data_IF_212340149715
#
_entry.id   IF_212340149715
#
_cell.length_a   1.000
_cell.length_b   1.000
_cell.length_c   1.000
_cell.angle_alpha   90.00
_cell.angle_beta   90.00
_cell.angle_gamma   90.00
#
_symmetry.space_group_name_H-M   'P 1'
#
loop_
_entity.id
_entity.type
_entity.pdbx_description
1 polymer ?
#
# COMPACT_ATOMS: atom_id res chain seq x y z
N UNK A 1 14.16 30.83 6.46
CA UNK A 1 15.90 30.44 6.46
C UNK A 1 15.63 30.08 7.75
N UNK A 2 16.66 29.19 8.46
CA UNK A 2 17.08 28.46 9.51
C UNK A 2 18.10 27.97 9.16
N UNK A 3 19.03 28.50 8.69
CA UNK A 3 20.78 27.85 8.82
C UNK A 3 21.24 27.59 9.73
N UNK A 4 21.30 26.04 9.90
CA UNK A 4 22.26 25.32 10.93
C UNK A 4 22.88 25.21 10.53
N UNK A 5 24.07 25.90 10.82
CA UNK A 5 25.34 25.58 10.32
C UNK A 5 26.53 24.63 11.42
N UNK A 6 25.91 23.45 10.90
CA UNK A 6 26.81 22.12 11.08
C UNK A 6 28.16 22.70 10.29
N UNK A 7 29.06 23.62 10.99
CA UNK A 7 30.31 23.01 10.61
C UNK A 7 30.71 21.59 11.00
N UNK A 8 30.65 20.65 10.05
CA UNK A 8 31.48 19.51 9.96
C UNK A 8 32.76 19.84 10.02
N UNK A 9 34.06 20.13 10.81
CA UNK A 9 35.22 19.97 9.73
C UNK A 9 35.70 18.39 9.47
N UNK A 10 36.02 18.56 8.26
CA UNK A 10 36.27 17.26 7.58
C UNK A 10 37.54 16.45 8.53
N UNK A 11 37.20 14.98 8.51
CA UNK A 11 38.52 14.06 9.22
C UNK A 11 39.38 14.59 8.44
N UNK A 12 40.62 14.37 9.81
CA UNK A 12 42.05 15.20 9.16
C UNK A 12 42.81 13.42 8.56
N UNK A 13 42.95 13.61 7.30
CA UNK A 13 43.96 12.27 6.66
C UNK A 13 44.56 11.73 7.14
N UNK A 14 45.05 11.12 7.66
CA UNK A 14 46.20 10.43 8.03
C UNK A 14 47.43 9.57 7.05
N UNK A 15 48.43 9.47 6.64
CA UNK A 15 49.34 8.94 5.91
C UNK A 15 49.43 7.36 6.90
N UNK A 16 49.38 6.48 5.58
CA UNK A 16 48.79 4.94 6.42
C UNK A 16 50.20 3.93 7.09
N UNK A 17 51.44 4.92 6.50
CA UNK A 17 52.49 4.21 7.23
C UNK A 17 53.24 4.40 8.72
N UNK A 18 52.55 5.15 9.13
CA UNK A 18 52.93 5.47 10.46
C UNK A 18 51.77 5.15 11.75
N UNK A 19 51.04 3.89 11.82
CA UNK A 19 50.12 3.78 12.63
C UNK A 19 50.81 2.74 13.93
N UNK A 20 51.99 1.54 13.21
CA UNK A 20 51.99 1.07 13.93
C UNK A 20 52.86 1.24 15.14
N UNK A 21 53.70 2.04 15.69
CA UNK A 21 54.36 2.45 16.27
C UNK A 21 54.16 3.75 17.17
N UNK A 22 53.17 4.02 17.69
CA UNK A 22 52.64 5.33 18.13
C UNK A 22 52.29 5.15 19.74
N UNK A 23 52.81 5.64 20.96
CA UNK A 23 52.66 5.74 22.03
C UNK A 23 51.47 5.85 22.47
N UNK A 24 50.84 5.82 23.32
CA UNK A 24 49.23 5.75 23.82
C UNK A 24 48.81 7.39 24.10
N UNK A 25 50.09 8.25 24.67
CA UNK A 25 50.19 9.63 24.53
C UNK A 25 49.82 10.27 23.61
N UNK A 26 50.65 9.63 22.36
CA UNK A 26 50.75 10.32 20.89
C UNK A 26 49.06 9.99 20.18
N UNK A 27 48.82 8.69 20.45
CA UNK A 27 47.27 8.38 20.21
C UNK A 27 46.10 9.36 20.68
N UNK A 28 46.61 9.48 21.78
CA UNK A 28 45.40 10.47 22.65
C UNK A 28 45.18 11.98 22.12
N UNK A 29 46.49 12.69 21.82
CA UNK A 29 47.14 13.69 21.03
C UNK A 29 46.27 13.81 19.75
N UNK A 30 46.34 12.84 19.15
CA UNK A 30 45.69 12.74 17.72
C UNK A 30 44.12 12.35 17.48
N UNK A 31 43.42 11.98 18.98
CA UNK A 31 42.01 11.91 18.88
C UNK A 31 41.79 13.07 20.02
N UNK A 32 42.42 14.31 20.18
CA UNK A 32 41.93 15.28 20.91
C UNK A 32 41.18 16.26 20.05
N UNK A 33 40.33 16.56 20.71
CA UNK A 33 39.06 17.61 19.60
C UNK A 33 39.37 18.86 21.18
N UNK A 34 39.61 19.81 20.98
CA UNK A 34 39.08 21.22 21.63
C UNK A 34 37.76 21.09 22.03
N UNK A 35 36.90 21.08 21.02
CA UNK A 35 35.71 21.34 20.82
C UNK A 35 34.51 20.23 21.32
N UNK A 36 35.15 19.13 21.32
CA UNK A 36 34.52 17.73 22.18
C UNK A 36 34.74 18.10 23.76
N UNK A 37 36.01 18.43 24.48
CA UNK A 37 36.42 18.90 25.50
C UNK A 37 35.20 20.13 26.26
N UNK A 38 35.49 21.11 24.93
CA UNK A 38 34.26 22.12 25.66
C UNK A 38 33.10 21.73 25.63
N UNK A 39 32.77 21.09 24.99
CA UNK A 39 30.89 20.42 24.88
C UNK A 39 31.04 19.34 25.84
N UNK A 40 31.66 19.16 26.39
CA UNK A 40 31.81 17.58 27.71
C UNK A 40 31.80 18.82 28.88
N UNK A 41 32.81 19.98 28.68
CA UNK A 41 32.58 20.73 30.33
C UNK A 41 31.52 21.71 30.34
N UNK A 42 31.30 21.70 29.15
CA UNK A 42 29.39 22.84 28.88
C UNK A 42 28.51 21.67 29.88
N UNK A 43 28.27 20.59 28.84
CA UNK A 43 27.01 19.69 29.18
C UNK A 43 27.66 19.08 30.73
N UNK A 44 28.37 19.20 31.57
CA UNK A 44 28.46 19.04 33.19
C UNK A 44 28.01 20.17 33.68
N UNK A 45 28.53 21.24 32.98
CA UNK A 45 28.13 22.66 33.89
C UNK A 45 26.60 22.73 33.86
N UNK A 46 25.94 22.19 32.54
CA UNK A 46 24.28 22.26 32.24
C UNK A 46 23.70 21.25 33.48
N UNK A 47 24.91 20.05 33.41
CA UNK A 47 23.65 18.73 34.54
C UNK A 47 23.84 19.41 35.90
N UNK A 48 25.26 20.31 36.29
CA UNK A 48 25.00 20.74 37.60
C UNK A 48 24.37 21.84 38.25
N UNK A 49 24.21 22.39 37.07
CA UNK A 49 22.74 23.76 36.90
C UNK A 49 21.66 23.44 37.24
N UNK A 50 21.52 21.83 36.88
CA UNK A 50 19.96 21.09 36.83
C UNK A 50 19.88 20.14 38.42
N UNK A 51 21.03 19.98 38.52
CA UNK A 51 21.31 19.19 40.17
C UNK A 51 20.95 20.51 41.03
N UNK A 52 21.27 21.25 40.89
CA UNK A 52 21.24 22.36 41.83
C UNK A 52 20.02 23.17 41.57
N UNK A 53 19.00 23.43 40.76
CA UNK A 53 17.84 23.11 40.31
C UNK A 53 17.10 22.43 41.15
N UNK A 54 17.37 20.95 41.10
CA UNK A 54 16.34 19.94 41.63
C UNK A 54 16.66 20.22 43.54
N UNK A 55 17.75 20.13 43.70
CA UNK A 55 17.85 19.96 45.23
C UNK A 55 17.13 20.89 45.47
N UNK A 56 17.06 22.58 45.34
CA UNK A 56 16.15 23.72 45.49
C UNK A 56 14.84 23.78 45.53
N UNK A 57 14.39 22.85 45.15
CA UNK A 57 12.94 22.34 44.74
C UNK A 57 12.48 21.32 45.63
N UNK A 58 13.31 20.48 45.83
CA UNK A 58 13.18 19.43 46.33
C UNK A 58 13.16 19.71 48.12
N UNK A 59 14.36 20.71 48.84
CA UNK A 59 14.12 21.44 49.69
C UNK A 59 13.27 22.34 49.93
N UNK A 60 12.42 22.89 49.24
CA UNK A 60 11.85 24.00 49.32
C UNK A 60 9.98 23.37 49.37
N UNK A 61 10.02 21.76 48.61
CA UNK A 61 8.90 20.97 48.55
C UNK A 61 8.92 20.44 50.45
N UNK A 62 10.07 20.02 50.80
CA UNK A 62 10.25 18.81 51.98
C UNK A 62 9.79 20.72 53.36
N UNK A 63 10.44 21.77 52.92
CA UNK A 63 10.15 22.74 54.05
C UNK A 63 8.63 23.36 53.84
N UNK A 64 7.84 22.90 53.37
CA UNK A 64 6.52 23.27 52.79
C UNK A 64 5.49 22.48 54.12
N UNK A 65 4.93 23.35 55.13
CA UNK A 65 3.86 22.53 55.85
C UNK A 65 2.79 22.14 55.18
N UNK A 66 2.88 21.04 55.56
CA UNK A 66 1.49 20.06 55.07
C UNK A 66 0.49 21.23 55.39
N UNK A 67 -0.25 20.99 54.09
CA UNK A 67 -1.68 21.99 53.35
C UNK A 67 -2.59 21.86 54.54
N UNK A 68 -2.98 23.06 55.58
CA UNK A 68 -4.41 22.85 56.03
C UNK A 68 -5.25 22.08 55.67
N UNK A 69 -5.40 21.05 56.76
CA UNK A 69 -6.47 20.34 56.33
C UNK A 69 -8.08 21.16 56.12
N UNK A 70 -8.69 20.77 55.02
CA UNK A 70 -9.67 21.81 54.64
C UNK A 70 -10.87 21.94 55.56
N UNK A 71 -10.86 23.25 55.85
CA UNK A 71 -12.03 23.46 56.79
C UNK A 71 -13.46 21.98 56.47
N UNK A 72 -13.81 21.34 57.82
CA UNK A 72 -15.09 20.61 57.26
C UNK A 72 -16.20 21.91 57.39
N UNK A 73 -16.41 22.29 56.78
CA UNK A 73 -17.65 23.06 56.10
C UNK A 73 -18.79 22.07 56.37
N UNK A 74 -19.87 22.79 57.12
CA UNK A 74 -21.22 22.26 57.55
C UNK A 74 -21.84 21.65 55.84
N UNK A 75 -22.37 20.72 56.07
CA UNK A 75 -23.14 19.72 54.69
C UNK A 75 -23.77 20.75 53.70
N UNK A 76 -24.96 21.77 54.27
CA UNK A 76 -25.89 22.60 53.58
C UNK A 76 -24.49 23.85 52.63
N UNK A 77 -23.87 24.53 53.39
CA UNK A 77 -22.83 25.30 53.17
C UNK A 77 -21.57 24.84 51.82
N UNK A 78 -21.41 23.18 52.00
CA UNK A 78 -20.64 22.78 51.39
C UNK A 78 -21.45 22.83 49.79
N UNK A 79 -22.73 21.58 49.80
CA UNK A 79 -23.22 21.59 48.89
C UNK A 79 -23.52 23.20 47.75
N UNK A 80 -23.81 24.33 48.50
CA UNK A 80 -23.59 25.75 48.33
C UNK A 80 -22.85 26.09 47.45
N UNK A 81 -21.41 26.27 48.15
CA UNK A 81 -20.22 26.33 47.95
C UNK A 81 -19.85 25.20 46.31
N UNK A 82 -20.17 24.11 46.72
CA UNK A 82 -20.20 23.47 45.21
C UNK A 82 -20.64 23.76 43.93
N UNK A 83 -21.98 24.03 44.17
CA UNK A 83 -23.24 24.95 43.35
C UNK A 83 -22.39 26.23 42.34
N UNK A 84 -21.87 27.22 43.35
CA UNK A 84 -21.35 28.04 43.18
C UNK A 84 -20.45 28.17 42.05
N UNK A 85 -19.30 26.77 43.00
CA UNK A 85 -17.98 26.75 41.74
C UNK A 85 -18.48 26.08 40.76
N UNK A 86 -19.57 24.98 40.64
CA UNK A 86 -19.77 24.59 39.15
C UNK A 86 -20.52 25.24 38.31
N UNK A 87 -21.50 26.69 39.03
CA UNK A 87 -21.61 27.33 37.86
C UNK A 87 -20.70 28.47 37.61
N UNK A 88 -19.83 29.06 38.21
CA UNK A 88 -18.97 29.69 37.75
C UNK A 88 -17.55 28.90 36.55
N UNK A 89 -17.74 27.72 36.81
CA UNK A 89 -16.47 26.85 35.86
C UNK A 89 -17.37 27.07 34.43
N UNK A 90 -18.65 26.83 34.79
CA UNK A 90 -19.26 26.73 33.51
C UNK A 90 -19.70 28.16 32.75
N UNK A 91 -19.91 29.27 33.58
CA UNK A 91 -19.86 30.09 33.16
C UNK A 91 -18.07 30.54 32.08
N UNK A 92 -16.94 30.61 32.81
CA UNK A 92 -15.76 30.70 32.27
C UNK A 92 -15.84 29.75 31.28
N UNK A 93 -16.23 28.40 31.30
CA UNK A 93 -15.69 27.58 29.88
C UNK A 93 -16.22 28.18 28.54
N UNK A 94 -17.83 29.08 28.85
CA UNK A 94 -18.76 29.46 27.85
C UNK A 94 -17.54 30.73 27.80
N UNK A 95 -17.43 31.51 28.78
CA UNK A 95 -16.48 32.47 28.07
C UNK A 95 -15.33 31.92 26.83
N UNK A 96 -14.72 31.49 27.80
CA UNK A 96 -13.29 30.74 26.98
C UNK A 96 -13.71 30.20 25.14
N UNK A 97 -14.86 29.13 25.23
CA UNK A 97 -15.38 29.45 24.39
C UNK A 97 -16.04 30.46 23.22
N UNK A 98 -15.94 31.03 23.65
CA UNK A 98 -16.57 32.51 22.94
C UNK A 98 -15.36 33.03 22.10
N UNK A 99 -14.69 33.06 22.72
CA UNK A 99 -13.07 33.65 22.13
C UNK A 99 -12.67 33.15 20.49
N UNK A 100 -12.65 34.14 19.46
CA UNK A 100 -12.02 33.54 18.26
C UNK A 100 -11.15 32.23 18.14
N UNK A 101 -11.23 31.59 17.61
CA UNK A 101 -10.09 30.86 17.54
C UNK A 101 -9.04 30.96 16.46
N UNK A 102 -7.92 30.59 16.16
CA UNK A 102 -7.09 30.51 15.05
C UNK A 102 -7.44 29.43 14.17
N UNK A 103 -7.90 29.13 13.13
CA UNK A 103 -8.76 28.66 12.05
C UNK A 103 -7.53 27.59 11.22
N UNK A 104 -7.84 25.96 11.08
CA UNK A 104 -6.39 25.42 10.26
C UNK A 104 -5.65 26.28 9.16
N UNK A 105 -4.63 26.34 9.41
CA UNK A 105 -3.75 27.03 7.98
C UNK A 105 -3.96 26.14 6.91
N UNK A 106 -4.34 26.74 5.96
CA UNK A 106 -4.89 26.10 4.69
C UNK A 106 -3.51 25.67 3.90
N UNK A 107 -2.52 26.03 4.45
CA UNK A 107 -1.37 25.05 3.83
C UNK A 107 -0.79 23.52 4.09
N UNK A 108 -1.25 23.08 5.48
CA UNK A 108 -2.33 21.68 5.93
C UNK A 108 -2.80 21.26 4.74
N UNK A 109 -3.70 21.77 5.13
CA UNK A 109 -5.27 20.94 4.09
C UNK A 109 -4.52 20.84 2.81
N UNK A 110 -3.86 21.68 1.99
CA UNK A 110 -2.97 21.45 0.82
C UNK A 110 -2.04 20.46 1.18
N UNK A 111 -1.12 20.37 2.07
CA UNK A 111 -0.09 19.59 2.11
C UNK A 111 -0.68 18.03 1.90
N UNK A 112 -1.56 17.97 2.66
CA UNK A 112 -2.61 16.52 3.21
C UNK A 112 -3.32 16.00 1.92
N UNK A 113 -3.71 16.83 1.05
CA UNK A 113 -4.50 16.75 -0.82
C UNK A 113 -2.85 16.32 -1.20
N UNK A 114 -1.75 16.87 -1.23
CA UNK A 114 -0.17 16.57 -1.63
C UNK A 114 0.21 15.38 -2.16
N UNK A 115 0.06 14.41 -0.23
CA UNK A 115 -0.06 13.07 0.36
C UNK A 115 -1.10 12.09 -0.92
N UNK A 116 -1.94 12.80 -1.24
CA UNK A 116 -3.18 11.37 -1.73
C UNK A 116 -2.40 11.16 -3.09
N UNK A 117 -2.44 10.19 -3.64
CA UNK A 117 -2.47 10.00 -4.89
C UNK A 117 -3.63 10.84 -5.53
N UNK A 118 -3.21 11.09 -6.98
CA UNK A 118 -4.42 11.90 -7.76
C UNK A 118 -5.82 10.40 -7.96
N UNK A 119 -5.32 9.34 -8.73
CA UNK A 119 -6.38 8.30 -9.08
C UNK A 119 -6.98 8.21 -7.99
N UNK A 120 -7.27 8.47 -6.32
CA UNK A 120 -7.48 8.45 -5.28
C UNK A 120 -8.91 9.56 -5.84
N UNK A 121 -8.29 10.58 -6.20
CA UNK A 121 -9.37 12.20 -6.33
C UNK A 121 -9.87 11.98 -6.79
N UNK A 122 -9.82 11.24 -8.40
CA UNK A 122 -10.36 11.76 -9.66
C UNK A 122 -11.56 10.69 -9.95
N UNK A 123 -13.05 12.02 -9.41
CA UNK A 123 -14.46 11.29 -9.66
C UNK A 123 -15.06 10.84 -8.13
N UNK A 124 -13.82 11.49 -7.38
CA UNK A 124 -14.65 11.47 -5.75
C UNK A 124 -14.19 12.54 -5.22
N UNK A 125 -14.47 13.64 -5.82
CA UNK A 125 -14.54 15.02 -5.54
C UNK A 125 -15.11 15.55 -3.86
N UNK A 126 -16.30 14.99 -4.25
CA UNK A 126 -17.39 15.51 -2.98
C UNK A 126 -17.11 14.68 -1.95
N UNK A 127 -16.19 13.24 -1.92
CA UNK A 127 -15.89 12.54 -0.58
C UNK A 127 -14.74 13.51 0.13
N UNK A 128 -14.21 13.51 -1.10
CA UNK A 128 -12.59 14.68 -0.56
C UNK A 128 -13.19 16.07 0.06
N UNK A 129 -13.89 16.85 -0.80
CA UNK A 129 -14.75 17.38 0.39
C UNK A 129 -15.20 17.49 1.63
N UNK A 130 -15.96 16.12 1.67
CA UNK A 130 -16.61 15.99 2.97
C UNK A 130 -14.99 15.52 4.16
N UNK A 131 -14.59 14.99 3.70
CA UNK A 131 -13.38 14.46 4.32
C UNK A 131 -12.74 15.82 5.18
N UNK A 132 -12.24 16.72 4.12
CA UNK A 132 -11.79 17.88 4.67
C UNK A 132 -12.46 18.56 5.19
N UNK A 133 -14.19 18.41 5.35
CA UNK A 133 -14.57 19.36 6.21
C UNK A 133 -14.69 18.49 7.87
N UNK A 134 -14.84 17.38 7.43
CA UNK A 134 -14.59 16.75 8.59
C UNK A 134 -13.43 16.46 9.50
N UNK A 135 -12.02 17.20 8.95
CA UNK A 135 -10.68 17.54 9.12
C UNK A 135 -10.87 18.61 10.13
N UNK A 136 -11.30 19.90 9.55
CA UNK A 136 -11.53 21.28 9.63
C UNK A 136 -12.57 20.99 11.42
N UNK A 137 -13.20 20.35 11.39
CA UNK A 137 -14.60 20.74 12.67
C UNK A 137 -13.44 19.59 13.51
N UNK A 138 -12.39 18.92 13.71
CA UNK A 138 -12.12 17.67 14.45
C UNK A 138 -10.67 18.53 15.01
N UNK A 139 -10.32 19.63 13.95
CA UNK A 139 -9.40 20.44 14.64
C UNK A 139 -9.72 21.49 15.42
N UNK A 140 -10.70 22.14 14.88
CA UNK A 140 -11.78 23.09 15.70
C UNK A 140 -11.83 22.93 17.18
N UNK A 141 -12.44 21.13 17.10
CA UNK A 141 -13.26 21.04 18.22
C UNK A 141 -11.63 20.66 19.40
N UNK A 142 -10.54 19.65 18.74
CA UNK A 142 -9.60 19.76 19.43
C UNK A 142 -8.68 20.80 20.24
N UNK A 143 -8.93 22.24 19.28
CA UNK A 143 -7.99 23.51 19.88
C UNK A 143 -9.50 24.26 20.77
N UNK A 144 -10.54 24.30 20.71
CA UNK A 144 -11.34 24.47 21.49
C UNK A 144 -11.18 23.85 23.03
N UNK A 145 -11.13 22.93 23.16
CA UNK A 145 -10.86 21.64 24.07
C UNK A 145 -9.14 22.02 24.83
N UNK A 146 -8.41 22.75 23.49
CA UNK A 146 -6.71 22.66 24.57
C UNK A 146 -7.18 24.10 24.99
N UNK A 147 -7.61 25.27 24.42
CA UNK A 147 -7.72 26.40 25.08
C UNK A 147 -8.43 26.31 25.87
N UNK A 148 -10.03 26.07 26.40
CA UNK A 148 -10.36 25.62 27.76
C UNK A 148 -9.30 25.20 28.86
N UNK A 149 -8.62 23.76 28.63
CA UNK A 149 -7.17 23.39 29.59
C UNK A 149 -6.63 24.34 29.94
N UNK A 150 -5.49 25.04 28.85
CA UNK A 150 -4.82 25.84 29.19
C UNK A 150 -5.52 26.84 30.42
N UNK A 151 -6.29 27.37 29.81
CA UNK A 151 -6.79 28.96 30.83
C UNK A 151 -7.67 28.14 32.10
N UNK A 152 -8.50 27.12 31.92
CA UNK A 152 -9.33 26.56 33.52
C UNK A 152 -9.29 25.29 33.95
N UNK A 153 -8.95 25.15 34.85
CA UNK A 153 -8.81 24.48 36.16
C UNK A 153 -9.91 23.85 35.96
N UNK A 154 -10.18 22.93 35.82
CA UNK A 154 -11.19 22.07 36.26
C UNK A 154 -11.25 21.91 37.46
N UNK A 155 -11.91 21.99 38.76
CA UNK A 155 -12.09 21.88 40.10
C UNK A 155 -12.99 20.22 40.11
N UNK A 156 -12.58 19.90 41.15
CA UNK A 156 -13.20 18.71 41.65
C UNK A 156 -13.95 18.83 42.28
N UNK A 157 -15.28 18.59 41.68
CA UNK A 157 -16.52 18.64 42.65
C UNK A 157 -17.64 17.63 41.75
N UNK A 158 -18.43 17.20 42.23
CA UNK A 158 -19.53 16.42 41.91
C UNK A 158 -20.64 17.05 41.60
N UNK A 159 -21.16 17.22 40.01
CA UNK A 159 -21.54 17.68 38.75
C UNK A 159 -21.16 17.78 37.56
N UNK A 160 -19.91 17.73 37.23
CA UNK A 160 -18.51 18.43 36.52
C UNK A 160 -18.66 16.76 35.45
N UNK A 161 -19.47 15.38 35.88
CA UNK A 161 -18.85 14.24 35.55
C UNK A 161 -19.08 14.02 33.81
N UNK A 162 -20.02 14.84 33.41
CA UNK A 162 -20.34 14.63 31.91
C UNK A 162 -19.68 15.43 31.53
N UNK A 163 -18.91 16.60 32.01
CA UNK A 163 -17.69 17.31 31.11
C UNK A 163 -16.32 16.45 31.20
N UNK A 164 -16.50 15.28 31.15
CA UNK A 164 -15.31 14.35 30.43
C UNK A 164 -15.14 14.54 29.74
N UNK A 165 -14.31 15.78 28.97
CA UNK A 165 -14.00 15.77 27.94
C UNK A 165 -12.70 14.68 27.96
N UNK A 166 -12.57 13.48 27.10
CA UNK A 166 -12.25 12.53 26.87
C UNK A 166 -10.82 12.67 26.72
N UNK A 167 -9.71 12.13 27.70
CA UNK A 167 -8.60 12.31 28.20
C UNK A 167 -7.76 12.74 26.52
N UNK A 168 -6.75 13.38 26.32
CA UNK A 168 -6.06 13.67 25.29
C UNK A 168 -5.71 12.34 24.90
N UNK A 169 -5.37 12.02 23.35
CA UNK A 169 -4.60 10.64 23.44
C UNK A 169 -3.36 10.92 23.85
N UNK A 170 -3.46 10.05 25.19
CA UNK A 170 -1.65 10.07 25.60
C UNK A 170 -1.23 9.02 24.90
N UNK A 171 -0.06 9.46 24.38
CA UNK A 171 1.15 8.53 23.72
C UNK A 171 0.90 6.93 24.64
N UNK A 172 0.88 5.73 23.57
CA UNK A 172 0.09 4.80 24.30
C UNK A 172 0.53 4.68 25.92
N UNK A 173 0.16 4.84 26.92
CA UNK A 173 0.82 4.88 28.42
C UNK A 173 0.68 3.14 28.51
N UNK A 174 1.87 2.56 28.31
CA UNK A 174 1.51 1.18 28.34
C UNK A 174 3.12 0.65 27.26
N UNK A 175 3.19 1.61 26.58
CA UNK A 175 5.05 1.24 26.04
C UNK A 175 6.07 1.67 26.88
N UNK A 176 6.17 0.96 27.43
CA UNK A 176 7.41 0.45 28.67
C UNK A 176 8.43 0.34 27.65
N UNK A 177 9.33 0.80 27.38
CA UNK A 177 10.34 1.07 26.46
C UNK A 177 11.38 0.37 26.97
N UNK A 178 11.53 -0.20 28.33
CA UNK A 178 12.14 -0.85 29.75
C UNK A 178 11.59 -2.60 29.23
N UNK A 179 10.67 -3.06 28.50
CA UNK A 179 10.05 -4.44 28.73
C UNK A 179 11.50 -5.04 28.10
N UNK A 180 11.57 -6.35 28.30
CA UNK A 180 12.04 -7.81 28.09
C UNK A 180 12.27 -8.24 26.16
N UNK A 181 10.99 -7.67 25.56
CA UNK A 181 11.02 -7.89 24.17
C UNK A 181 11.88 -6.49 23.33
N UNK A 182 12.54 -5.72 24.07
CA UNK A 182 13.53 -5.14 23.41
C UNK A 182 14.41 -5.96 22.92
N UNK A 183 15.29 -6.46 23.47
CA UNK A 183 16.40 -7.36 23.62
C UNK A 183 15.66 -8.28 22.50
N UNK A 184 14.60 -8.85 22.39
CA UNK A 184 14.39 -10.13 21.50
C UNK A 184 14.40 -9.27 20.47
N UNK A 185 13.99 -8.12 20.01
CA UNK A 185 13.43 -7.24 19.02
C UNK A 185 14.61 -6.44 18.28
N UNK A 186 15.85 -6.45 19.18
CA UNK A 186 16.82 -5.50 19.13
C UNK A 186 18.01 -7.05 18.25
N UNK A 187 17.58 -7.89 18.42
CA UNK A 187 18.58 -9.12 18.30
C UNK A 187 17.55 -9.77 17.14
N UNK A 188 16.11 -10.02 17.10
CA UNK A 188 15.37 -10.04 15.21
C UNK A 188 16.43 -9.11 14.47
N UNK A 189 15.99 -7.61 14.63
CA UNK A 189 16.21 -6.57 13.76
C UNK A 189 18.04 -6.80 13.56
N UNK A 190 18.83 -6.88 14.10
CA UNK A 190 20.47 -7.43 13.74
C UNK A 190 20.13 -8.57 13.18
N UNK A 191 19.35 -9.44 13.54
CA UNK A 191 19.50 -10.84 12.43
C UNK A 191 18.98 -10.64 11.18
N UNK A 192 17.31 -9.46 11.46
CA UNK A 192 17.56 -9.41 9.31
C UNK A 192 17.99 -8.49 9.25
N UNK A 193 18.92 -7.09 9.31
CA UNK A 193 20.04 -6.34 9.39
C UNK A 193 21.11 -7.29 8.45
N UNK A 194 21.79 -8.56 9.13
CA UNK A 194 22.88 -8.81 8.73
C UNK A 194 22.56 -10.13 7.79
N UNK A 195 21.12 -10.24 7.40
CA UNK A 195 20.75 -11.37 6.38
C UNK A 195 20.38 -10.98 5.54
N UNK A 196 19.83 -9.91 5.06
CA UNK A 196 18.65 -9.43 4.64
C UNK A 196 19.62 -8.04 3.17
N UNK A 197 20.89 -7.93 3.46
CA UNK A 197 21.61 -7.31 2.87
C UNK A 197 21.43 -6.41 1.69
N UNK A 198 20.30 -5.47 2.16
CA UNK A 198 19.44 -4.45 1.47
C UNK A 198 20.32 -3.26 1.78
N UNK A 199 21.24 -3.10 2.40
CA UNK A 199 21.87 -1.63 2.18
C UNK A 199 23.49 -1.80 1.16
N UNK A 200 23.49 -2.92 0.40
CA UNK A 200 24.41 -3.23 -0.23
C UNK A 200 24.72 -2.27 -1.84
N UNK A 201 25.49 -1.67 -2.02
CA UNK A 201 25.43 -0.94 -3.58
C UNK A 201 25.08 -1.86 -4.55
N UNK A 202 25.50 -3.39 -4.70
CA UNK A 202 24.79 -3.91 -5.75
C UNK A 202 23.16 -4.16 -5.62
N UNK A 203 22.97 -4.15 -5.06
CA UNK A 203 21.06 -4.31 -4.34
C UNK A 203 20.35 -2.75 -4.88
N UNK A 204 21.26 -2.16 -4.80
CA UNK A 204 20.66 -0.54 -5.31
C UNK A 204 20.56 -0.71 -6.85
N UNK A 205 21.90 -1.02 -7.48
CA UNK A 205 22.26 -0.89 -8.53
C UNK A 205 21.44 -2.05 -9.59
N UNK A 206 21.05 -3.54 -8.79
CA UNK A 206 19.88 -4.35 -9.47
C UNK A 206 18.44 -3.91 -9.21
N UNK A 207 18.07 -3.00 -8.17
CA UNK A 207 17.38 -2.02 -8.10
C UNK A 207 16.83 -1.47 -9.57
N UNK A 208 18.06 -0.46 -10.02
CA UNK A 208 17.87 0.32 -10.62
C UNK A 208 17.47 -0.12 -12.14
N UNK A 209 18.03 -1.24 -12.13
CA UNK A 209 18.01 -1.90 -13.80
C UNK A 209 16.80 -2.59 -13.91
N UNK A 210 16.24 -3.30 -12.87
CA UNK A 210 14.37 -3.33 -12.52
C UNK A 210 13.68 -2.40 -13.14
N UNK A 211 13.64 -1.10 -12.23
CA UNK A 211 13.02 0.13 -12.48
C UNK A 211 13.19 0.86 -14.44
N UNK A 212 14.41 0.54 -14.62
CA UNK A 212 14.38 1.25 -16.12
C UNK A 212 13.90 0.46 -16.87
N UNK A 213 14.08 -1.23 -16.70
CA UNK A 213 13.69 -2.27 -17.74
C UNK A 213 12.43 -2.49 -17.75
N UNK A 214 11.20 -2.50 -16.49
CA UNK A 214 10.20 -2.34 -16.15
C UNK A 214 8.85 -1.52 -15.96
N UNK A 215 9.92 -0.36 -15.40
CA UNK A 215 8.76 0.82 -15.20
C UNK A 215 7.30 1.10 -16.05
N UNK A 216 8.02 1.10 -17.61
CA UNK A 216 7.05 1.16 -18.97
C UNK A 216 6.48 -0.20 -19.74
N UNK A 217 7.45 -1.20 -18.65
CA UNK A 217 7.22 -2.82 -19.57
C UNK A 217 5.55 -3.51 -19.58
N UNK A 218 5.02 -3.48 -20.11
CA UNK A 218 4.09 -4.35 -19.75
C UNK A 218 4.36 -6.09 -20.93
N UNK A 219 4.04 -7.19 -20.39
CA UNK A 219 4.32 -8.42 -20.82
C UNK A 219 3.26 -8.42 -22.21
N UNK A 220 2.33 -7.72 -22.19
CA UNK A 220 1.32 -7.91 -23.34
C UNK A 220 0.57 -6.37 -23.16
N UNK A 221 0.56 -5.78 -24.40
CA UNK A 221 -0.30 -4.10 -24.72
C UNK A 221 -1.51 -4.95 -25.13
N UNK A 222 -2.22 -4.20 -24.33
CA UNK A 222 -3.37 -4.60 -23.98
C UNK A 222 -4.34 -3.09 -24.74
N UNK A 223 -3.60 -1.68 -25.09
CA UNK A 223 -4.72 -0.54 -25.53
C UNK A 223 -4.47 -1.15 -27.08
N UNK A 224 -4.24 -2.00 -27.45
CA UNK A 224 -4.49 -2.63 -28.90
C UNK A 224 -6.11 -3.27 -29.37
N UNK A 225 -6.55 -3.62 -28.01
CA UNK A 225 -7.55 -4.68 -28.07
C UNK A 225 -9.08 -4.08 -28.24
N UNK A 226 -9.27 -2.27 -27.94
CA UNK A 226 -10.07 -1.41 -28.72
C UNK A 226 -9.45 -1.03 -29.87
N UNK A 227 -9.01 -0.97 -30.66
CA UNK A 227 -8.59 -0.06 -31.92
C UNK A 227 -8.80 -1.17 -33.01
N UNK A 228 -9.00 -3.04 -32.55
CA UNK A 228 -8.85 -3.97 -33.22
C UNK A 228 -10.45 -4.10 -34.10
N UNK A 229 -10.42 -5.20 -34.92
CA UNK A 229 -11.62 -5.81 -35.12
C UNK A 229 -11.85 -6.99 -34.28
N UNK A 230 -13.25 -6.87 -33.96
CA UNK A 230 -13.96 -8.29 -33.44
C UNK A 230 -12.86 -9.22 -33.32
N UNK A 231 -12.42 -9.54 -31.95
CA UNK A 231 -11.51 -10.96 -31.47
C UNK A 231 -12.28 -11.78 -31.27
N UNK A 232 -11.39 -13.19 -32.14
CA UNK A 232 -11.61 -14.26 -31.82
C UNK A 232 -10.89 -14.94 -30.89
N UNK A 233 -11.50 -16.09 -29.70
CA UNK A 233 -11.15 -16.45 -28.65
C UNK A 233 -9.38 -17.45 -29.60
N UNK A 234 -9.45 -18.09 -30.16
CA UNK A 234 -7.77 -18.96 -30.46
C UNK A 234 -6.77 -17.88 -30.71
N UNK A 235 -7.38 -16.41 -31.34
CA UNK A 235 -6.68 -15.50 -31.90
C UNK A 235 -5.83 -14.61 -30.54
N UNK A 236 -6.96 -14.86 -29.95
CA UNK A 236 -6.62 -13.78 -28.41
C UNK A 236 -5.10 -14.48 -27.50
N UNK A 237 -5.80 -16.08 -27.24
CA UNK A 237 -4.38 -16.87 -26.70
C UNK A 237 -3.42 -17.52 -27.57
N UNK A 238 -3.22 -17.37 -28.89
CA UNK A 238 -2.41 -16.98 -29.75
C UNK A 238 -1.29 -15.78 -29.42
N UNK A 239 -1.90 -14.72 -29.68
CA UNK A 239 -1.56 -13.42 -29.47
C UNK A 239 -1.14 -13.04 -27.70
N UNK A 240 -1.79 -13.22 -27.01
CA UNK A 240 -1.25 -13.41 -25.45
C UNK A 240 0.13 -14.14 -25.52
N UNK A 241 -0.06 -16.03 -25.91
CA UNK A 241 0.98 -16.69 -25.88
C UNK A 241 2.62 -15.95 -26.49
N UNK A 242 2.17 -15.35 -27.59
CA UNK A 242 3.12 -15.29 -28.62
C UNK A 242 3.99 -13.56 -27.78
N UNK A 243 2.96 -12.73 -27.08
CA UNK A 243 3.71 -11.77 -26.82
C UNK A 243 4.22 -12.17 -25.08
N UNK A 244 3.59 -12.35 -24.27
CA UNK A 244 4.60 -13.35 -23.39
C UNK A 244 5.82 -14.43 -23.67
N UNK A 245 6.03 -14.58 -24.36
CA UNK A 245 7.17 -15.72 -25.50
C UNK A 245 8.35 -14.50 -25.68
N UNK A 246 7.56 -13.61 -26.47
CA UNK A 246 8.81 -12.23 -26.74
C UNK A 246 8.88 -11.92 -25.77
N UNK A 247 8.22 -10.85 -24.88
CA UNK A 247 8.39 -10.12 -23.67
C UNK A 247 9.56 -11.32 -22.71
N UNK A 248 9.55 -12.40 -22.47
CA UNK A 248 10.01 -13.40 -22.16
C UNK A 248 11.74 -13.40 -22.55
N UNK A 249 11.72 -13.62 -23.52
CA UNK A 249 13.47 -13.35 -24.43
C UNK A 249 13.64 -12.15 -24.16
N UNK A 250 12.87 -10.93 -24.51
CA UNK A 250 13.11 -9.42 -24.48
C UNK A 250 14.08 -9.14 -22.56
N UNK A 251 13.34 -9.77 -21.72
CA UNK A 251 13.43 -9.50 -20.26
C UNK A 251 15.12 -10.54 -20.22
N UNK A 252 15.05 -11.66 -20.90
CA UNK A 252 16.50 -12.35 -20.84
C UNK A 252 17.78 -11.80 -21.30
N UNK A 253 17.82 -11.60 -22.63
CA UNK A 253 18.42 -10.42 -23.27
C UNK A 253 18.91 -9.16 -22.55
N UNK A 254 17.80 -8.60 -22.33
CA UNK A 254 18.06 -7.14 -21.65
C UNK A 254 18.11 -6.89 -20.17
N UNK A 255 17.50 -7.02 -19.35
CA UNK A 255 17.45 -7.32 -18.13
C UNK A 255 18.28 -8.28 -17.49
N UNK A 256 18.38 -9.76 -17.75
CA UNK A 256 19.11 -10.80 -17.21
C UNK A 256 20.10 -10.63 -17.08
N UNK A 257 20.76 -10.98 -18.60
CA UNK A 257 21.97 -10.10 -19.14
C UNK A 257 22.35 -9.30 -18.04
N UNK A 258 22.08 -8.10 -18.42
CA UNK A 258 22.68 -6.92 -17.12
C UNK A 258 22.44 -7.11 -15.44
N UNK A 259 21.83 -7.67 -14.97
CA UNK A 259 21.70 -8.33 -14.04
C UNK A 259 23.04 -9.36 -13.93
N UNK A 260 23.32 -10.77 -14.88
CA UNK A 260 24.24 -11.52 -14.83
C UNK A 260 25.77 -11.11 -14.77
N UNK A 261 25.87 -9.84 -16.01
CA UNK A 261 27.31 -9.05 -16.18
C UNK A 261 27.73 -8.06 -14.53
N UNK A 262 26.85 -7.66 -13.94
CA UNK A 262 27.00 -7.00 -12.36
C UNK A 262 27.42 -8.08 -11.59
N UNK A 263 26.85 -9.62 -11.42
CA UNK A 263 27.38 -10.37 -10.76
C UNK A 263 28.75 -11.18 -11.04
N UNK A 264 29.34 -11.12 -12.30
CA UNK A 264 30.40 -11.05 -12.61
C UNK A 264 31.68 -10.70 -12.29
N UNK A 265 31.32 -9.37 -12.11
CA UNK A 265 32.54 -8.17 -12.42
C UNK A 265 32.76 -7.80 -11.37
N UNK A 266 31.46 -7.72 -9.94
CA UNK A 266 32.03 -6.36 -9.00
C UNK A 266 31.50 -7.19 -7.43
N UNK A 267 30.24 -7.83 -7.58
CA UNK A 267 29.09 -8.15 -6.81
C UNK A 267 29.51 -8.13 -5.65
N UNK A 268 30.79 -8.95 -5.07
CA UNK A 268 31.30 -9.46 -4.07
C UNK A 268 32.09 -8.41 -2.82
N UNK A 269 32.39 -7.67 -3.36
CA UNK A 269 33.30 -6.81 -3.00
C UNK A 269 32.83 -5.96 -1.56
N UNK A 270 33.32 -6.82 -0.24
CA UNK A 270 32.93 -6.40 1.08
C UNK A 270 32.09 -7.65 1.89
N UNK A 271 31.58 -8.25 1.00
CA UNK A 271 30.70 -9.98 1.53
C UNK A 271 31.82 -10.98 2.21
N UNK A 272 31.79 -11.55 3.45
CA UNK A 272 32.37 -12.51 3.86
C UNK A 272 31.85 -13.60 3.66
N UNK A 273 32.61 -14.96 3.63
CA UNK A 273 31.99 -15.77 2.53
C UNK A 273 31.29 -16.56 3.41
N UNK A 274 30.85 -16.33 4.79
CA UNK A 274 29.64 -17.24 5.27
C UNK A 274 28.29 -16.37 4.85
N UNK A 275 28.10 -15.45 4.62
CA UNK A 275 26.98 -14.52 4.30
C UNK A 275 26.71 -14.66 2.57
N UNK A 276 27.61 -15.03 1.50
CA UNK A 276 27.53 -15.11 0.27
C UNK A 276 26.18 -15.93 0.23
N UNK A 277 25.38 -16.81 0.75
CA UNK A 277 24.61 -17.73 0.68
C UNK A 277 23.25 -16.70 0.98
N UNK A 278 23.45 -16.19 1.82
CA UNK A 278 22.20 -15.17 2.40
C UNK A 278 22.10 -14.01 1.73
N UNK A 279 23.21 -13.14 0.90
CA UNK A 279 23.85 -12.38 -0.38
C UNK A 279 22.95 -12.89 -1.76
N UNK A 280 22.67 -13.69 -2.51
CA UNK A 280 22.12 -14.56 -3.30
C UNK A 280 20.88 -14.73 -3.03
N UNK A 281 20.41 -15.55 -1.62
CA UNK A 281 19.10 -15.34 -1.42
C UNK A 281 18.25 -14.05 -1.76
N UNK A 282 19.26 -13.10 -1.25
CA UNK A 282 18.42 -11.95 -1.12
C UNK A 282 18.32 -11.32 -2.39
N UNK A 283 19.57 -11.48 -3.39
CA UNK A 283 19.51 -11.22 -4.69
C UNK A 283 18.37 -12.16 -5.31
N UNK A 284 18.28 -13.01 -5.22
CA UNK A 284 16.92 -13.99 -5.74
C UNK A 284 15.42 -13.21 -5.41
N UNK A 285 15.45 -13.37 -3.98
CA UNK A 285 14.18 -12.15 -3.50
C UNK A 285 13.76 -11.04 -4.36
N UNK A 286 15.05 -10.55 -4.49
CA UNK A 286 14.83 -9.11 -4.85
C UNK A 286 14.42 -9.18 -6.86
N UNK A 287 15.27 -10.21 -7.52
CA UNK A 287 14.58 -10.19 -8.87
C UNK A 287 13.08 -11.21 -8.85
N UNK A 288 12.95 -11.93 -7.80
CA UNK A 288 10.88 -12.41 -8.02
C UNK A 288 10.49 -11.36 -7.85
N UNK A 289 10.74 -10.58 -6.83
CA UNK A 289 9.39 -9.39 -6.37
C UNK A 289 9.43 -8.52 -7.76
N UNK A 290 10.26 -8.36 -8.53
CA UNK A 290 10.72 -7.45 -9.79
C UNK A 290 9.64 -7.89 -10.82
N UNK A 291 9.83 -9.21 -10.90
CA UNK A 291 9.41 -10.14 -11.75
C UNK A 291 7.70 -10.40 -11.70
N UNK A 292 7.89 -10.52 -10.22
CA UNK A 292 6.52 -10.60 -10.02
C UNK A 292 5.63 -9.01 -9.76
N UNK A 293 5.84 -7.94 -9.72
CA UNK A 293 5.62 -6.60 -9.69
C UNK A 293 4.89 -6.68 -11.14
N UNK A 294 5.75 -6.68 -12.04
CA UNK A 294 5.84 -6.77 -13.43
C UNK A 294 4.44 -7.62 -13.91
N UNK A 295 4.38 -8.94 -13.45
CA UNK A 295 3.16 -9.46 -13.73
C UNK A 295 1.81 -9.15 -13.19
N UNK A 296 2.05 -8.82 -11.83
CA UNK A 296 0.33 -8.35 -11.42
C UNK A 296 0.38 -7.23 -11.74
N UNK A 297 0.97 -5.83 -12.42
CA UNK A 297 0.44 -4.48 -12.98
C UNK A 297 0.16 -5.38 -14.78
N UNK A 298 0.59 -6.35 -15.56
CA UNK A 298 0.09 -6.80 -16.23
C UNK A 298 -1.46 -7.15 -16.26
N UNK A 299 -1.74 -8.24 -15.53
CA UNK A 299 -2.89 -8.51 -15.19
C UNK A 299 -3.94 -7.71 -14.49
N UNK A 300 -3.51 -6.59 -13.58
CA UNK A 300 -4.70 -5.58 -13.20
C UNK A 300 -4.56 -4.78 -14.59
N UNK A 301 -3.75 -4.40 -15.15
CA UNK A 301 -4.21 -3.54 -16.63
C UNK A 301 -4.71 -4.38 -17.47
N UNK A 302 -4.88 -5.86 -17.49
CA UNK A 302 -6.35 -6.72 -18.38
C UNK A 302 -7.18 -6.31 -17.72
N UNK A 303 -7.74 -6.37 -16.36
CA UNK A 303 -8.91 -6.34 -15.96
C UNK A 303 -9.26 -4.94 -16.17
N UNK A 304 -8.46 -4.06 -15.93
CA UNK A 304 -8.98 -2.62 -15.82
C UNK A 304 -9.89 -2.28 -17.56
N UNK A 305 -9.15 -3.06 -18.29
CA UNK A 305 -10.27 -3.40 -19.77
C UNK A 305 -11.90 -3.49 -19.30
N UNK A 306 -12.35 -4.55 -18.53
CA UNK A 306 -13.50 -4.81 -18.38
C UNK A 306 -14.36 -4.40 -17.24
N UNK A 307 -13.38 -2.91 -16.82
CA UNK A 307 -14.48 -2.14 -15.89
C UNK A 307 -15.47 -0.93 -16.07
N UNK A 308 -16.55 -1.32 -15.23
CA UNK A 308 -17.81 -1.26 -15.61
C UNK A 308 -18.13 0.68 -16.15
N UNK A 309 -17.13 1.05 -15.66
CA UNK A 309 -16.98 3.08 -15.37
C UNK A 309 -16.40 3.48 -16.69
N UNK A 310 -15.34 2.72 -17.69
CA UNK A 310 -14.70 2.54 -18.59
C UNK A 310 -15.09 1.89 -19.58
N UNK A 311 -15.95 2.16 -20.37
CA UNK A 311 -17.06 1.15 -21.80
C UNK A 311 -16.00 1.59 -23.20
N UNK A 312 -15.04 2.57 -22.87
CA UNK A 312 -14.38 2.96 -24.38
C UNK A 312 -13.52 2.06 -24.15
N UNK A 313 -12.58 1.36 -23.34
CA UNK A 313 -11.55 0.28 -23.86
C UNK A 313 -12.09 -1.47 -23.57
N UNK A 314 -13.63 -1.78 -23.70
CA UNK A 314 -14.02 -2.76 -23.30
C UNK A 314 -13.63 -3.60 -24.78
N UNK A 315 -13.10 -4.66 -24.73
CA UNK A 315 -12.50 -5.53 -26.01
C UNK A 315 -14.09 -6.24 -26.28
N UNK A 316 -13.87 -6.14 -28.19
CA UNK A 316 -15.08 -6.53 -28.98
C UNK A 316 -14.69 -8.01 -28.97
N UNK A 317 -15.66 -9.14 -28.92
CA UNK A 317 -15.44 -10.63 -29.24
C UNK A 317 -16.23 -10.81 -29.89
N UNK A 318 -16.07 -11.82 -31.20
CA UNK A 318 -16.78 -12.21 -32.41
C UNK A 318 -17.84 -13.83 -31.78
N UNK A 319 -18.56 -13.53 -31.80
CA UNK A 319 -19.54 -15.05 -31.70
C UNK A 319 -20.70 -15.11 -32.59
N UNK A 320 -20.05 -16.38 -33.16
CA UNK A 320 -21.07 -16.82 -34.31
C UNK A 320 -22.00 -17.79 -34.07
N UNK A 321 -23.42 -17.25 -34.52
CA UNK A 321 -24.73 -18.19 -34.29
C UNK A 321 -24.74 -19.40 -35.23
N UNK A 322 -24.57 -20.41 -34.68
CA UNK A 322 -24.62 -21.61 -35.38
C UNK A 322 -25.68 -22.41 -35.36
N UNK A 323 -26.85 -22.33 -36.63
CA UNK A 323 -28.18 -22.96 -36.39
C UNK A 323 -27.58 -24.35 -37.60
N UNK A 324 -27.90 -25.51 -36.48
CA UNK A 324 -28.22 -27.03 -37.14
C UNK A 324 -29.66 -27.03 -36.93
N UNK A 325 -29.94 -28.57 -37.62
CA UNK A 325 -31.03 -29.06 -37.55
C UNK A 325 -31.06 -29.53 -36.43
N UNK A 326 -30.96 -29.33 -35.46
CA UNK A 326 -31.42 -29.63 -34.03
C UNK A 326 -31.73 -28.63 -33.17
N UNK A 327 -30.11 -27.76 -33.30
CA UNK A 327 -29.70 -27.13 -32.01
C UNK A 327 -28.93 -25.70 -32.80
N UNK A 328 -29.61 -24.19 -31.78
CA UNK A 328 -29.20 -22.95 -31.81
C UNK A 328 -28.47 -22.74 -30.73
N UNK A 329 -26.66 -22.60 -31.33
CA UNK A 329 -25.76 -22.42 -30.67
C UNK A 329 -25.03 -21.13 -31.21
N UNK A 330 -24.34 -20.49 -29.69
CA UNK A 330 -23.06 -19.72 -30.01
C UNK A 330 -21.83 -20.35 -30.00
N UNK A 331 -20.97 -20.28 -31.04
CA UNK A 331 -19.57 -20.03 -31.03
C UNK A 331 -18.57 -19.31 -31.36
N UNK A 332 -17.51 -19.31 -30.42
CA UNK A 332 -18.06 -20.03 -29.16
C UNK A 332 -19.11 -19.89 -28.39
N UNK A 333 -18.85 -21.02 -27.28
CA UNK A 333 -20.61 -21.09 -25.81
C UNK A 333 -20.29 -19.77 -25.53
N UNK A 334 -21.08 -19.41 -24.22
CA UNK A 334 -20.36 -18.25 -23.38
C UNK A 334 -19.36 -18.93 -22.52
N UNK A 335 -18.90 -20.32 -21.66
CA UNK A 335 -18.39 -20.59 -21.28
C UNK A 335 -17.17 -20.50 -22.21
N UNK A 336 -17.14 -21.50 -23.23
CA UNK A 336 -15.66 -21.15 -23.49
C UNK A 336 -15.16 -19.86 -23.92
N UNK A 337 -16.17 -19.13 -24.29
CA UNK A 337 -15.48 -17.65 -24.32
C UNK A 337 -15.18 -17.00 -22.38
N UNK A 338 -15.70 -17.14 -21.55
CA UNK A 338 -15.49 -17.26 -19.88
C UNK A 338 -13.75 -18.05 -19.90
N UNK A 339 -13.98 -19.14 -20.07
CA UNK A 339 -12.40 -20.27 -19.86
C UNK A 339 -11.11 -19.58 -21.07
N UNK A 340 -11.61 -19.03 -22.14
CA UNK A 340 -10.76 -18.09 -23.16
C UNK A 340 -10.30 -16.80 -22.33
N UNK A 341 -11.09 -16.30 -21.98
CA UNK A 341 -10.81 -14.40 -20.55
C UNK A 341 -9.77 -14.84 -19.63
N UNK A 342 -10.37 -16.01 -19.34
CA UNK A 342 -9.52 -16.67 -18.12
C UNK A 342 -8.31 -17.07 -18.32
N UNK A 343 -8.01 -17.73 -19.51
CA UNK A 343 -7.00 -18.48 -19.56
C UNK A 343 -6.03 -17.48 -19.88
N UNK A 344 -6.01 -15.74 -20.40
CA UNK A 344 -5.18 -14.59 -20.40
C UNK A 344 -4.67 -14.69 -18.97
N UNK A 345 -5.19 -14.60 -17.89
CA UNK A 345 -4.59 -14.39 -16.81
C UNK A 345 -3.53 -15.87 -16.19
N UNK A 346 -3.91 -17.00 -16.27
CA UNK A 346 -3.32 -17.71 -16.26
C UNK A 346 -1.84 -17.98 -17.53
N UNK A 347 -2.26 -17.92 -18.76
CA UNK A 347 -0.73 -17.56 -19.57
C UNK A 347 0.41 -16.48 -19.29
N UNK A 348 -0.63 -14.97 -18.66
CA UNK A 348 0.53 -14.09 -17.81
C UNK A 348 1.03 -14.65 -16.64
N UNK A 349 0.48 -15.37 -15.87
CA UNK A 349 1.17 -15.83 -14.63
C UNK A 349 2.13 -17.47 -14.90
N UNK A 350 2.15 -18.23 -15.74
CA UNK A 350 2.92 -18.99 -16.79
C UNK A 350 4.10 -18.67 -16.95
N UNK A 351 4.36 -17.15 -17.27
CA UNK A 351 5.30 -16.75 -17.86
C UNK A 351 6.51 -16.52 -17.00
N UNK A 352 7.63 -16.28 -17.40
CA UNK A 352 9.00 -16.03 -16.75
C UNK A 352 8.88 -17.31 -15.25
N UNK A 353 8.63 -18.21 -15.28
CA UNK A 353 8.85 -19.67 -14.36
C UNK A 353 10.22 -20.23 -14.24
N UNK A 354 11.03 -19.92 -15.35
CA UNK A 354 11.70 -20.89 -16.08
C UNK A 354 13.44 -20.10 -15.72
N UNK A 355 13.64 -18.45 -15.30
CA UNK A 355 14.13 -17.80 -15.29
C UNK A 355 14.91 -18.03 -13.60
N UNK A 356 16.65 -18.30 -14.18
CA UNK A 356 17.30 -18.94 -13.26
C UNK A 356 17.93 -18.15 -12.26
N UNK A 357 17.97 -18.56 -10.56
CA UNK A 357 18.82 -17.55 -9.75
C UNK A 357 20.51 -17.29 -10.31
N UNK A 358 20.43 -16.35 -9.84
CA UNK A 358 21.98 -15.41 -10.40
C UNK A 358 23.04 -16.47 -9.60
N UNK A 359 22.87 -16.72 -8.40
CA UNK A 359 23.75 -18.30 -7.77
C UNK A 359 24.12 -19.52 -8.72
N UNK A 360 22.56 -19.68 -9.27
CA UNK A 360 22.62 -21.32 -10.17
C UNK A 360 23.39 -21.12 -11.29
N UNK A 361 22.87 -19.14 -11.96
CA UNK A 361 23.90 -19.27 -13.33
C UNK A 361 25.06 -19.39 -13.09
N UNK A 362 26.03 -19.07 -12.15
CA UNK A 362 26.94 -18.80 -11.81
C UNK A 362 27.29 -19.69 -11.97
N UNK A 363 27.13 -20.91 -10.75
CA UNK A 363 27.74 -22.04 -10.36
C UNK A 363 27.16 -23.31 -11.31
N UNK A 364 26.45 -23.52 -12.52
CA UNK A 364 25.85 -24.26 -13.08
C UNK A 364 24.93 -25.26 -12.57
N UNK A 365 24.12 -24.23 -11.49
CA UNK A 365 22.91 -24.86 -10.58
C UNK A 365 21.33 -25.23 -11.43
N UNK A 366 20.69 -25.76 -10.87
CA UNK A 366 18.68 -25.65 -11.20
C UNK A 366 18.16 -25.04 -11.02
N UNK A 367 17.98 -24.17 -9.83
CA UNK A 367 17.52 -23.53 -9.04
C UNK A 367 16.85 -22.00 -10.06
N UNK A 368 15.44 -22.13 -9.99
CA UNK A 368 14.87 -20.77 -10.67
C UNK A 368 14.20 -20.00 -9.66
N UNK A 369 13.60 -18.62 -10.11
CA UNK A 369 12.99 -17.61 -9.24
C UNK A 369 11.82 -18.23 -8.96
N UNK A 370 11.48 -17.41 -7.75
CA UNK A 370 9.77 -17.87 -7.44
C UNK A 370 9.54 -16.38 -8.20
N UNK A 371 8.73 -16.71 -9.36
CA UNK A 371 7.54 -15.86 -10.04
C UNK A 371 6.27 -15.78 -10.01
N UNK A 372 5.73 -16.97 -9.01
CA UNK A 372 3.88 -17.33 -9.31
C UNK A 372 3.19 -16.02 -8.82
N UNK A 373 2.69 -15.08 -9.19
CA UNK A 373 1.73 -14.16 -8.99
C UNK A 373 1.03 -14.96 -7.43
N UNK A 374 0.64 -13.88 -6.93
CA UNK A 374 0.37 -14.46 -5.35
C UNK A 374 -1.29 -14.58 -5.60
N UNK A 375 -1.67 -15.48 -4.91
CA UNK A 375 -2.74 -15.92 -4.45
C UNK A 375 -3.88 -15.16 -4.78
N UNK A 376 -3.67 -14.38 -3.64
CA UNK A 376 -5.35 -13.27 -3.56
C UNK A 376 -5.84 -12.36 -4.92
N UNK A 377 -4.15 -11.75 -5.72
CA UNK A 377 -4.59 -11.66 -7.00
C UNK A 377 -5.26 -12.39 -7.73
N UNK A 378 -4.92 -13.92 -8.12
CA UNK A 378 -5.67 -14.75 -8.84
C UNK A 378 -7.21 -14.65 -8.28
N UNK A 379 -7.30 -14.71 -7.44
CA UNK A 379 -8.61 -15.08 -7.07
C UNK A 379 -9.78 -13.66 -7.12
N UNK A 380 -8.76 -12.65 -6.94
CA UNK A 380 -9.50 -10.90 -7.29
C UNK A 380 -9.81 -11.09 -8.36
N UNK A 381 -8.47 -10.84 -9.13
CA UNK A 381 -8.97 -11.06 -10.65
C UNK A 381 -9.92 -11.85 -11.45
N UNK A 382 -10.01 -13.29 -11.08
CA UNK A 382 -10.98 -14.78 -11.69
C UNK A 382 -12.49 -13.64 -10.75
N UNK A 383 -12.22 -13.24 -10.11
CA UNK A 383 -13.63 -13.22 -9.42
C UNK A 383 -14.49 -11.58 -10.11
N UNK A 384 -13.34 -10.85 -10.47
CA UNK A 384 -14.02 -9.92 -10.88
C UNK A 384 -13.94 -9.37 -12.52
N UNK A 385 -13.57 -10.72 -13.42
CA UNK A 385 -13.59 -11.10 -14.69
C UNK A 385 -14.95 -11.50 -14.93
N UNK A 386 -14.84 -12.41 -13.87
CA UNK A 386 -16.09 -13.85 -14.08
C UNK A 386 -17.53 -12.89 -13.77
N UNK A 387 -17.10 -11.73 -12.90
CA UNK A 387 -18.47 -10.74 -12.66
C UNK A 387 -19.17 -9.61 -13.59
N UNK A 388 -17.81 -9.04 -14.61
CA UNK A 388 -17.95 -8.19 -15.69
C UNK A 388 -18.31 -9.24 -16.61
N UNK A 389 -18.05 -10.04 -16.96
CA UNK A 389 -18.21 -11.07 -18.12
C UNK A 389 -19.69 -11.57 -18.11
N UNK A 390 -20.33 -12.11 -17.28
CA UNK A 390 -21.67 -11.97 -16.62
C UNK A 390 -22.87 -11.03 -17.17
N UNK A 391 -21.99 -9.61 -16.89
CA UNK A 391 -22.79 -8.82 -16.53
C UNK A 391 -22.78 -8.14 -17.88
N UNK A 392 -22.19 -8.18 -18.82
CA UNK A 392 -22.24 -8.11 -20.07
C UNK A 392 -23.06 -9.33 -20.95
N UNK A 393 -22.93 -10.33 -20.61
CA UNK A 393 -23.35 -11.83 -21.09
C UNK A 393 -25.04 -12.11 -21.15
N UNK A 394 -25.39 -10.90 -20.04
CA UNK A 394 -27.00 -11.16 -19.70
C UNK A 394 -27.37 -10.50 -20.75
N UNK A 395 -27.62 -9.27 -21.12
CA UNK A 395 -28.15 -8.84 -22.40
C UNK A 395 -28.15 -9.85 -23.75
N UNK A 396 -27.07 -10.26 -24.20
CA UNK A 396 -27.31 -10.85 -25.72
C UNK A 396 -27.97 -12.52 -24.87
N UNK A 397 -27.38 -13.30 -24.07
CA UNK A 397 -28.65 -14.30 -23.53
C UNK A 397 -29.58 -13.88 -23.44
N UNK A 398 -30.20 -12.86 -23.01
CA UNK A 398 -31.59 -12.52 -22.65
C UNK A 398 -32.57 -12.35 -24.09
N UNK A 399 -32.11 -11.84 -25.32
CA UNK A 399 -32.64 -11.35 -26.26
C UNK A 399 -32.17 -12.73 -27.10
N UNK A 400 -31.32 -13.61 -27.05
CA UNK A 400 -31.30 -15.00 -28.21
C UNK A 400 -32.62 -15.82 -27.20
N UNK A 401 -32.94 -15.78 -25.89
CA UNK A 401 -33.52 -16.68 -25.20
C UNK A 401 -35.05 -16.13 -25.79
N UNK A 402 -35.04 -14.72 -26.30
CA UNK A 402 -36.31 -14.46 -26.38
C UNK A 402 -36.66 -14.99 -28.46
N UNK A 403 -35.84 -15.30 -28.69
CA UNK A 403 -35.53 -15.41 -30.28
C UNK A 403 -36.23 -16.82 -29.94
N UNK A 404 -34.96 -17.72 -29.55
CA UNK A 404 -35.77 -19.20 -29.37
C UNK A 404 -36.73 -19.33 -28.71
N UNK A 405 -37.52 -18.87 -28.15
CA UNK A 405 -38.77 -18.75 -27.61
C UNK A 405 -39.76 -18.51 -28.67
N UNK A 406 -39.80 -17.52 -29.56
CA UNK A 406 -40.37 -17.11 -30.68
C UNK A 406 -40.37 -17.59 -32.11
N UNK A 407 -39.49 -18.47 -32.31
CA UNK A 407 -38.96 -18.90 -33.59
C UNK A 407 -38.54 -20.42 -33.42
N UNK A 408 -38.09 -20.68 -32.24
CA UNK A 408 -38.13 -22.30 -31.90
C UNK A 408 -38.41 -23.18 -32.63
N UNK A 409 -39.96 -23.16 -32.53
CA UNK A 409 -40.71 -24.36 -33.29
C UNK A 409 -40.40 -24.37 -35.31
N UNK A 410 -39.76 -23.34 -35.54
CA UNK A 410 -39.37 -23.71 -37.18
C UNK A 410 -38.06 -24.32 -37.11
N UNK A 411 -36.89 -24.63 -36.08
CA UNK A 411 -36.13 -25.16 -35.97
C UNK A 411 -36.04 -26.89 -35.40
N UNK A 412 -36.81 -26.98 -34.59
CA UNK A 412 -36.88 -28.01 -33.70
C UNK A 412 -37.78 -29.15 -34.18
N UNK A 413 -38.47 -29.11 -35.93
CA UNK A 413 -38.98 -30.45 -36.14
C UNK A 413 -40.47 -29.97 -36.03
N UNK A 414 -40.88 -29.39 -35.68
CA UNK A 414 -42.48 -29.19 -34.73
C UNK A 414 -42.97 -28.37 -36.02
N UNK A 415 -42.58 -27.63 -36.49
CA UNK A 415 -43.04 -27.21 -37.74
C UNK A 415 -43.48 -28.24 -39.05
N UNK A 416 -42.68 -29.57 -39.00
CA UNK A 416 -42.26 -30.48 -39.96
C UNK A 416 -43.34 -31.18 -39.58
N UNK A 417 -43.59 -31.63 -38.27
CA UNK A 417 -44.81 -32.20 -37.98
C UNK A 417 -45.88 -31.68 -37.72
N UNK A 418 -46.29 -30.24 -37.40
CA UNK A 418 -47.41 -30.04 -38.01
C UNK A 418 -47.68 -30.17 -39.37
N UNK A 419 -46.98 -29.92 -40.46
CA UNK A 419 -47.15 -30.06 -41.77
C UNK A 419 -47.61 -31.06 -42.26
N UNK A 420 -46.72 -32.45 -41.49
CA UNK A 420 -47.41 -33.62 -41.81
C UNK A 420 -48.36 -33.72 -41.26
N UNK A 421 -48.85 -33.49 -40.02
CA UNK A 421 -50.41 -33.71 -39.39
C UNK A 421 -51.28 -33.56 -39.87
N UNK A 422 -51.13 -31.76 -40.98
CA UNK A 422 -51.94 -31.09 -41.89
C UNK A 422 -51.81 -31.58 -43.21
N UNK A 423 -51.32 -32.41 -43.39
CA UNK A 423 -51.09 -33.71 -44.49
C UNK A 423 -52.41 -34.79 -44.87
N UNK A 424 -51.71 -34.85 -43.50
CA UNK A 424 -53.00 -36.57 -42.96
C UNK A 424 -54.44 -36.32 -42.82
N UNK A 425 -54.69 -34.85 -42.62
CA UNK A 425 -55.97 -34.61 -42.60
C UNK A 425 -57.17 -34.02 -43.56
N UNK A 426 -57.97 -34.06 -43.54
CA UNK A 426 -59.02 -33.68 -44.87
C UNK A 426 -59.12 -32.04 -44.55
N UNK A 427 -58.81 -31.26 -44.94
CA UNK A 427 -58.91 -29.53 -44.72
C UNK A 427 -59.49 -29.37 -46.31
N UNK A 428 -60.22 -27.90 -46.53
CA UNK A 428 -60.66 -27.20 -46.92
C UNK A 428 -60.27 -26.40 -48.13
N UNK A 429 -60.44 -25.80 -49.11
CA UNK A 429 -59.79 -25.34 -50.17
C UNK A 429 -59.54 -23.70 -49.30
N UNK A 430 -60.07 -23.48 -48.41
CA UNK A 430 -59.97 -21.87 -47.61
C UNK A 430 -59.12 -22.21 -46.75
N UNK A 431 -58.30 -23.18 -46.17
CA UNK A 431 -57.46 -23.58 -45.21
C UNK A 431 -55.72 -23.87 -45.70
N UNK A 432 -56.09 -23.53 -47.03
CA UNK A 432 -54.50 -23.92 -47.76
C UNK A 432 -54.06 -22.55 -48.81
N UNK A 433 -55.29 -21.71 -48.42
CA UNK A 433 -54.85 -20.21 -49.07
C UNK A 433 -54.32 -19.33 -47.44
#
# INVERSE_FOLDING_TARGET
SKKTLTTVLPPIVLPSSVISDLTPTQKKLLKYQRCNEQHKKLNQLVADRALKAYCITMNKRNQRDPAPPIPELPSTVRKCFFNILTTNYLFMKKCVLQRPMVPIPQQWLTSMLTMVPQSLMEGRELVVQKLIEEVIEDYEKSMRRFMVRTVLKKPDVKGLEDEEEAPLPVLPLGLDFSSPWRKNFSHAKKKILSKLNVVHPTMKTLLDFGYAAFSSFLLVDFSSFSLREPIDCDSLEANVSLSCSKAEEKILHTWYQRVIGLFSQKALTGIKLHQVDSFYNSVAVLMSNQLRELLTRTVEDFVKLFDSEDRSCLPLFKMTLIVDENNKAFYPSFQELEEAILSVVNHIGQTLQNIQTVHSWLMGGTTTLDTELPSLTIVWTTSELKKSIRDNLEGPKAYFDSYVERYGWLVDGTAETQVERFEAEEHSFDEYT
#
